data_IF_765327495757
#
_entry.id   IF_765327495757
#
_cell.length_a   1.000
_cell.length_b   1.000
_cell.length_c   1.000
_cell.angle_alpha   90.00
_cell.angle_beta   90.00
_cell.angle_gamma   90.00
#
_symmetry.space_group_name_H-M   'P 1'
#
loop_
_entity.id
_entity.type
_entity.pdbx_description
1 polymer ?
#
# COMPACT_ATOMS: atom_id res chain seq x y z
N UNK A 1 12.54 -16.14 8.39
CA UNK A 1 11.89 -17.37 7.23
C UNK A 1 12.10 -16.59 6.10
N UNK A 2 13.29 -16.71 4.92
CA UNK A 2 14.19 -16.00 3.91
C UNK A 2 13.38 -15.82 2.77
N UNK A 3 12.56 -16.85 2.20
CA UNK A 3 11.49 -17.07 1.27
C UNK A 3 10.32 -16.83 0.76
N UNK A 4 9.94 -15.86 1.44
CA UNK A 4 8.42 -15.94 1.41
C UNK A 4 8.95 -13.78 1.03
N UNK A 5 8.46 -13.49 0.70
CA UNK A 5 8.60 -11.89 0.08
C UNK A 5 7.32 -10.98 0.00
N UNK A 6 5.65 -11.71 0.03
CA UNK A 6 4.55 -11.21 -0.51
C UNK A 6 3.79 -12.47 -0.07
N UNK A 7 2.55 -11.79 0.45
CA UNK A 7 1.23 -12.38 0.52
C UNK A 7 0.44 -11.73 0.28
N UNK A 8 -0.68 -12.98 -0.33
CA UNK A 8 -1.94 -12.24 -1.37
C UNK A 8 -2.96 -12.65 -0.16
N UNK A 9 -4.45 -11.72 -0.16
CA UNK A 9 -5.53 -12.09 0.41
C UNK A 9 -6.18 -12.93 -0.81
N UNK A 10 -6.50 -14.32 -0.47
CA UNK A 10 -7.94 -15.19 -0.82
C UNK A 10 -9.37 -14.64 -0.19
N UNK A 11 -9.72 -13.45 -0.70
CA UNK A 11 -10.60 -12.96 -0.11
C UNK A 11 -12.01 -13.67 -0.31
N UNK A 12 -11.60 -14.38 -1.68
CA UNK A 12 -13.01 -15.64 -2.51
C UNK A 12 -13.38 -16.36 -1.74
N UNK A 13 -12.35 -17.25 -1.62
CA UNK A 13 -12.07 -18.66 -0.18
C UNK A 13 -12.40 -18.55 1.09
N UNK A 14 -11.34 -17.27 1.47
CA UNK A 14 -11.96 -17.09 3.23
C UNK A 14 -13.24 -16.42 3.51
N UNK A 15 -14.42 -15.81 2.29
CA UNK A 15 -15.81 -15.25 2.44
C UNK A 15 -16.34 -16.61 2.64
N UNK A 16 -16.34 -17.80 1.81
CA UNK A 16 -16.83 -18.90 1.58
C UNK A 16 -16.50 -20.24 3.15
N UNK A 17 -15.57 -19.90 3.81
CA UNK A 17 -14.85 -21.02 4.45
C UNK A 17 -15.62 -19.63 6.12
N UNK A 18 -15.23 -18.83 6.02
CA UNK A 18 -16.01 -17.89 6.87
C UNK A 18 -17.82 -17.79 7.26
N UNK A 19 -18.24 -18.44 6.02
CA UNK A 19 -19.40 -18.17 5.45
C UNK A 19 -20.20 -16.44 5.98
N UNK A 20 -19.58 -16.00 5.12
CA UNK A 20 -19.82 -14.33 5.50
C UNK A 20 -20.23 -13.90 3.98
N UNK A 21 -19.93 -12.20 4.05
CA UNK A 21 -20.03 -11.50 2.97
C UNK A 21 -18.88 -11.44 2.44
N UNK A 22 -18.45 -11.24 0.82
CA UNK A 22 -17.46 -10.94 0.33
C UNK A 22 -17.42 -9.17 0.58
N UNK A 23 -18.24 -8.37 1.52
CA UNK A 23 -18.08 -7.07 1.26
C UNK A 23 -16.87 -6.54 2.10
N UNK A 24 -16.49 -4.84 1.75
CA UNK A 24 -15.87 -4.32 2.62
C UNK A 24 -15.32 -4.58 4.19
N UNK A 25 -16.58 -4.16 4.80
CA UNK A 25 -16.49 -4.63 5.97
C UNK A 25 -16.80 -5.68 6.66
N UNK A 26 -17.40 -6.82 6.14
CA UNK A 26 -17.09 -8.48 6.55
C UNK A 26 -15.65 -8.29 6.32
N UNK A 27 -14.59 -8.41 5.85
CA UNK A 27 -13.73 -8.65 5.50
C UNK A 27 -12.52 -7.79 6.01
N UNK A 28 -12.82 -6.79 6.67
CA UNK A 28 -11.64 -5.51 7.23
C UNK A 28 -11.02 -5.90 8.50
N UNK A 29 -11.63 -7.21 9.10
CA UNK A 29 -10.53 -7.28 10.03
C UNK A 29 -9.24 -8.40 9.36
N UNK A 30 -9.86 -9.59 8.56
CA UNK A 30 -9.12 -10.55 7.70
C UNK A 30 -7.68 -9.74 7.27
N UNK A 31 -8.01 -7.91 6.53
CA UNK A 31 -7.68 -7.09 5.88
C UNK A 31 -6.72 -6.46 6.93
N UNK A 32 -7.11 -5.98 7.77
CA UNK A 32 -6.40 -5.53 8.94
C UNK A 32 -5.07 -6.39 9.47
N UNK A 33 -5.74 -7.80 9.50
CA UNK A 33 -4.57 -8.80 10.33
C UNK A 33 -3.90 -9.03 9.66
N UNK A 34 -3.80 -9.06 7.87
CA UNK A 34 -3.07 -9.47 6.64
C UNK A 34 -1.82 -7.82 7.34
N UNK A 35 -2.50 -7.02 7.08
CA UNK A 35 -1.57 -5.61 7.14
C UNK A 35 -0.58 -6.06 8.36
N UNK A 36 -0.98 -6.39 9.22
CA UNK A 36 0.18 -6.36 10.55
C UNK A 36 0.91 -7.34 10.23
N UNK A 37 0.61 -8.54 10.23
CA UNK A 37 1.05 -9.60 9.83
C UNK A 37 2.65 -9.48 8.80
N UNK A 38 2.29 -8.54 7.50
CA UNK A 38 2.53 -8.39 6.53
C UNK A 38 3.57 -7.24 7.02
N UNK A 39 3.52 -6.20 7.72
CA UNK A 39 4.62 -5.35 8.19
C UNK A 39 5.23 -5.89 8.97
N UNK A 40 4.79 -6.83 10.40
CA UNK A 40 5.85 -7.37 11.03
C UNK A 40 6.93 -8.05 10.62
N UNK A 41 6.64 -8.65 9.20
CA UNK A 41 7.55 -9.52 8.18
C UNK A 41 8.11 -8.49 7.33
N UNK A 42 7.78 -7.71 7.46
CA UNK A 42 8.42 -7.02 6.15
C UNK A 42 8.74 -6.76 4.80
N UNK A 43 7.22 -7.65 4.45
CA UNK A 43 6.91 -7.90 3.09
C UNK A 43 5.86 -7.89 2.68
N UNK A 44 5.79 -7.45 1.23
CA UNK A 44 4.60 -7.09 0.40
C UNK A 44 3.02 -7.73 0.82
N UNK A 45 1.83 -7.33 0.86
CA UNK A 45 0.41 -7.45 0.75
C UNK A 45 -0.29 -7.06 -0.41
N UNK A 46 -0.62 -8.24 -0.73
CA UNK A 46 -1.97 -7.72 -2.16
C UNK A 46 -2.85 -7.93 -1.83
N UNK A 47 -3.85 -7.37 -2.15
CA UNK A 47 -5.48 -7.15 -1.76
C UNK A 47 -6.43 -8.28 -2.93
N UNK A 48 -7.37 -9.02 -2.76
CA UNK A 48 -8.36 -9.94 -3.42
C UNK A 48 -8.54 -8.83 -4.82
N UNK A 49 -8.51 -9.33 -6.18
CA UNK A 49 -8.91 -8.90 -7.05
C UNK A 49 -10.24 -8.36 -6.94
N UNK A 50 -10.81 -7.26 -7.87
CA UNK A 50 -12.38 -7.02 -7.44
C UNK A 50 -12.94 -7.81 -9.03
N UNK A 51 -13.72 -8.50 -8.66
CA UNK A 51 -14.53 -9.10 -9.10
C UNK A 51 -15.77 -8.86 -10.41
N UNK A 52 -16.49 -7.76 -10.06
CA UNK A 52 -17.22 -7.13 -11.23
C UNK A 52 -15.86 -6.49 -11.90
N UNK A 53 -16.17 -7.04 -12.59
CA UNK A 53 -15.07 -6.09 -14.42
C UNK A 53 -15.86 -4.91 -15.01
N UNK A 54 -17.09 -4.24 -14.75
CA UNK A 54 -17.87 -3.84 -15.06
C UNK A 54 -17.92 -2.43 -14.00
N UNK A 55 -17.90 -2.17 -12.64
CA UNK A 55 -17.96 -1.52 -11.66
C UNK A 55 -16.80 -0.82 -11.78
N UNK A 56 -15.84 0.13 -12.35
CA UNK A 56 -14.63 0.58 -12.43
C UNK A 56 -14.49 1.45 -10.74
N UNK A 57 -15.69 2.27 -10.91
CA UNK A 57 -15.64 2.67 -9.60
C UNK A 57 -15.63 2.10 -8.30
N UNK A 58 -15.96 1.37 -8.19
CA UNK A 58 -16.06 -0.03 -7.14
C UNK A 58 -14.49 -0.13 -6.84
N UNK A 59 -14.09 -0.92 -7.98
CA UNK A 59 -12.61 -0.89 -8.00
C UNK A 59 -11.78 0.05 -7.79
N UNK A 60 -11.70 1.47 -8.03
CA UNK A 60 -11.28 2.40 -7.52
C UNK A 60 -11.63 2.55 -5.89
N UNK A 61 -12.89 2.66 -5.80
CA UNK A 61 -12.95 2.97 -4.53
C UNK A 61 -11.91 2.23 -3.20
N UNK A 62 -12.83 1.04 -3.62
CA UNK A 62 -12.07 -0.84 -2.88
C UNK A 62 -10.28 -0.71 -2.72
N UNK A 63 -10.01 -0.35 -3.48
CA UNK A 63 -8.25 -0.17 -4.10
C UNK A 63 -7.75 0.82 -3.16
N UNK A 64 -8.24 2.15 -3.16
CA UNK A 64 -7.87 3.42 -2.74
C UNK A 64 -8.01 2.81 -1.36
N UNK A 65 -9.24 2.41 -0.57
CA UNK A 65 -9.18 1.61 0.85
C UNK A 65 -8.04 0.43 1.50
N UNK A 66 -7.93 0.29 0.39
CA UNK A 66 -6.53 -0.95 0.54
C UNK A 66 -5.15 -0.31 0.21
N UNK A 67 -5.16 0.45 -0.32
CA UNK A 67 -3.52 1.19 0.25
C UNK A 67 -3.66 2.30 1.31
N UNK A 68 -4.81 2.82 1.65
CA UNK A 68 -5.10 3.83 3.00
C UNK A 68 -4.86 2.19 4.23
N UNK A 69 -5.12 1.53 4.21
CA UNK A 69 -5.20 0.79 5.33
C UNK A 69 -3.88 -0.23 5.18
N UNK A 70 -3.34 -0.04 4.08
CA UNK A 70 -1.57 -0.72 4.28
C UNK A 70 -1.44 -1.57 3.48
N UNK A 71 -2.51 -1.91 2.48
CA UNK A 71 -1.20 -2.85 0.98
C UNK A 71 -0.55 -2.36 0.49
N UNK A 72 0.18 -3.18 0.33
CA UNK A 72 1.10 -2.72 -1.78
C UNK A 72 0.82 -2.87 -2.76
N UNK A 73 -0.39 -3.37 -2.93
CA UNK A 73 -0.55 -3.71 -4.23
C UNK A 73 -2.03 -4.89 -4.48
N UNK A 74 -2.62 -4.95 -5.58
CA UNK A 74 -3.89 -5.61 -5.48
C UNK A 74 -3.77 -6.66 -6.93
N UNK A 75 -4.29 -7.66 -6.50
CA UNK A 75 -4.10 -8.49 -7.96
C UNK A 75 -5.27 -7.85 -8.97
N UNK A 76 -5.00 -8.44 -10.12
CA UNK A 76 -5.92 -8.02 -11.76
C UNK A 76 -6.36 -9.26 -11.85
N UNK A 77 -6.98 -9.47 -12.57
CA UNK A 77 -8.16 -10.59 -13.15
C UNK A 77 -8.28 -10.37 -14.40
N UNK A 78 -8.36 -8.95 -14.91
CA UNK A 78 -8.43 -8.07 -16.11
C UNK A 78 -7.43 -7.48 -16.38
N UNK A 79 -7.35 -6.74 -17.80
CA UNK A 79 -6.06 -6.09 -18.12
C UNK A 79 -6.85 -4.19 -17.54
N UNK A 80 -8.27 -4.64 -18.07
CA UNK A 80 -8.94 -2.86 -17.40
C UNK A 80 -8.83 -2.07 -16.38
N UNK A 81 -8.00 -3.43 -15.08
CA UNK A 81 -8.11 -2.79 -14.07
C UNK A 81 -6.66 -2.21 -13.49
N UNK A 82 -5.92 -2.64 -14.31
CA UNK A 82 -4.31 -2.19 -14.02
C UNK A 82 -4.06 -1.15 -14.38
N UNK A 83 -4.82 -0.43 -15.19
CA UNK A 83 -4.35 1.63 -15.09
C UNK A 83 -4.96 2.24 -13.56
N UNK A 84 -6.24 1.86 -12.88
CA UNK A 84 -6.58 1.86 -11.62
C UNK A 84 -6.15 1.71 -10.84
N UNK A 85 -5.22 0.00 -10.54
CA UNK A 85 -4.50 -0.43 -9.62
C UNK A 85 -3.29 0.37 -9.69
N UNK A 86 -2.44 0.27 -10.69
CA UNK A 86 -1.53 1.28 -10.94
C UNK A 86 -1.68 2.55 -10.42
N UNK A 87 -2.24 3.15 -11.06
CA UNK A 87 -2.50 4.64 -10.25
C UNK A 87 -2.65 4.68 -8.72
N UNK A 88 -3.56 3.70 -8.04
CA UNK A 88 -3.67 4.36 -6.63
C UNK A 88 -2.08 3.48 -6.30
N UNK A 89 -1.32 2.79 -6.30
CA UNK A 89 -0.54 2.46 -5.94
C UNK A 89 1.31 3.36 -6.25
N UNK A 90 0.54 3.76 -7.34
CA UNK A 90 2.10 4.61 -7.64
C UNK A 90 1.92 6.15 -6.91
N UNK A 91 3.06 6.24 -6.41
CA UNK A 91 3.17 7.47 -5.68
C UNK A 91 3.11 8.68 -6.74
N UNK A 92 2.18 9.87 -5.94
CA UNK A 92 2.25 11.17 -6.80
C UNK A 92 3.19 11.64 -7.08
N UNK A 93 3.53 12.35 -7.83
CA UNK A 93 4.67 13.41 -7.92
C UNK A 93 4.84 14.27 -6.96
N UNK A 94 3.70 15.01 -6.46
CA UNK A 94 3.70 16.18 -5.34
C UNK A 94 4.29 14.89 -3.48
N UNK A 95 4.22 13.69 -3.56
CA UNK A 95 4.29 12.80 -2.62
C UNK A 95 6.13 12.39 -2.43
N UNK A 96 6.57 11.98 -3.84
CA UNK A 96 7.74 11.94 -3.88
C UNK A 96 8.75 13.32 -4.04
N UNK A 97 8.09 14.21 -4.53
CA UNK A 97 9.01 15.96 -3.97
C UNK A 97 9.15 16.09 -2.23
N UNK A 98 7.86 15.76 -1.47
CA UNK A 98 7.77 15.85 0.07
C UNK A 98 8.53 15.19 0.60
N UNK A 99 8.78 13.55 -0.04
CA UNK A 99 9.53 12.42 0.51
C UNK A 99 11.13 13.02 -0.18
N UNK A 100 11.57 13.47 -0.80
CA UNK A 100 13.12 14.33 -1.25
C UNK A 100 12.98 15.15 -0.49
N UNK A 101 12.33 16.28 0.05
CA UNK A 101 12.57 16.95 0.70
C UNK A 101 12.65 16.33 2.13
N UNK A 102 11.80 15.76 2.81
CA UNK A 102 12.19 15.08 4.27
C UNK A 102 13.17 14.55 4.15
N UNK A 103 13.83 13.53 3.52
CA UNK A 103 14.46 12.67 3.47
C UNK A 103 16.10 13.49 3.87
N UNK A 104 15.87 14.39 2.36
CA UNK A 104 17.41 15.46 2.60
C UNK A 104 17.29 16.25 4.25
N UNK A 105 16.10 16.59 4.76
CA UNK A 105 16.15 17.59 5.84
C UNK A 105 16.74 16.46 7.08
N UNK A 106 16.08 15.47 7.03
CA UNK A 106 16.44 14.27 8.42
C UNK A 106 17.69 14.06 8.18
N UNK A 107 18.39 13.76 6.55
CA UNK A 107 19.87 12.93 6.57
C UNK A 107 21.11 14.13 7.16
N UNK A 108 20.56 15.72 6.99
CA UNK A 108 21.53 16.39 7.82
C UNK A 108 21.14 16.88 9.06
N UNK A 109 20.43 16.06 9.68
CA UNK A 109 19.70 16.69 11.26
C UNK A 109 21.10 15.85 11.74
N UNK A 110 21.56 16.44 13.01
CA UNK A 110 22.57 15.73 13.69
C UNK A 110 21.34 15.09 15.04
N UNK A 111 20.19 15.74 15.08
CA UNK A 111 19.42 15.46 16.69
C UNK A 111 18.37 14.38 16.16
N UNK A 112 18.25 13.27 15.30
CA UNK A 112 16.88 12.60 14.67
C UNK A 112 15.82 12.84 14.50
N UNK A 113 15.56 14.16 14.82
CA UNK A 113 14.65 15.14 14.18
C UNK A 113 14.64 15.75 13.56
N UNK A 114 13.25 16.94 12.77
CA UNK A 114 13.77 17.85 12.02
C UNK A 114 12.30 17.79 11.73
N UNK A 115 12.18 19.47 11.41
CA UNK A 115 10.65 20.42 11.43
C UNK A 115 10.56 20.64 9.55
N UNK A 116 9.63 20.16 8.95
CA UNK A 116 9.63 19.86 7.40
C UNK A 116 7.83 20.29 7.28
N UNK A 117 7.40 21.89 6.76
CA UNK A 117 6.32 21.88 6.25
C UNK A 117 5.69 22.32 7.69
N UNK A 118 5.98 22.90 8.09
CA UNK A 118 5.29 22.96 10.35
C UNK A 118 5.21 21.43 10.50
N UNK A 119 5.64 20.50 10.09
CA UNK A 119 5.44 19.06 11.04
C UNK A 119 6.59 18.69 11.58
N UNK A 120 6.61 18.36 12.72
CA UNK A 120 7.74 17.49 13.58
C UNK A 120 7.79 16.30 12.79
N UNK A 121 9.38 15.27 12.08
CA UNK A 121 9.49 14.74 11.44
C UNK A 121 10.15 13.68 12.56
N UNK A 122 10.08 12.29 12.77
CA UNK A 122 10.66 11.31 13.08
C UNK A 122 10.96 10.17 12.39
N UNK A 123 11.95 9.47 12.85
CA UNK A 123 12.46 8.19 11.79
C UNK A 123 10.84 7.00 11.15
N UNK A 124 9.98 7.28 12.26
CA UNK A 124 9.31 6.37 11.39
C UNK A 124 8.33 7.17 10.14
N UNK A 125 8.30 8.40 10.00
CA UNK A 125 7.84 8.93 9.21
C UNK A 125 8.74 8.87 7.74
N UNK A 126 10.07 9.25 8.23
CA UNK A 126 10.90 8.66 7.19
C UNK A 126 11.61 7.52 7.13
N UNK A 127 11.04 6.76 7.09
CA UNK A 127 10.70 5.60 7.00
C UNK A 127 9.84 5.48 5.88
N UNK A 128 8.59 5.91 6.43
CA UNK A 128 7.64 5.92 5.21
C UNK A 128 7.93 6.68 3.84
N UNK A 129 9.01 7.67 3.72
CA UNK A 129 9.32 8.90 2.73
C UNK A 129 10.69 7.90 2.04
N UNK A 130 11.52 7.12 2.51
CA UNK A 130 12.25 6.11 2.13
C UNK A 130 11.53 4.70 0.98
N UNK A 131 9.93 4.61 1.66
CA UNK A 131 9.74 3.57 1.05
C UNK A 131 8.65 3.96 -0.45
N UNK A 132 8.26 5.61 -0.45
CA UNK A 132 8.02 6.54 -1.38
C UNK A 132 9.16 6.24 -2.85
N UNK A 133 10.20 6.98 -2.14
CA UNK A 133 11.20 7.54 -2.84
C UNK A 133 11.86 5.72 -3.43
N UNK A 134 11.72 4.48 -2.87
CA UNK A 134 12.11 3.46 -3.32
C UNK A 134 11.12 2.84 -4.19
N UNK A 135 9.65 3.15 -4.25
CA UNK A 135 8.85 2.79 -5.42
C UNK A 135 8.85 3.46 -6.73
N UNK A 136 8.94 5.09 -6.55
CA UNK A 136 9.39 5.56 -7.37
C UNK A 136 10.56 5.30 -8.35
N UNK A 137 11.94 5.16 -7.47
CA UNK A 137 12.97 4.61 -8.08
C UNK A 137 12.80 3.47 -9.10
N UNK A 138 12.36 2.21 -8.30
CA UNK A 138 11.51 1.23 -9.05
C UNK A 138 10.83 1.33 -10.68
N UNK A 139 9.53 1.92 -10.33
CA UNK A 139 9.00 2.49 -11.66
C UNK A 139 9.85 3.37 -12.77
N UNK A 140 10.97 3.99 -12.53
CA UNK A 140 11.62 4.89 -13.96
C UNK A 140 12.75 4.16 -14.36
N UNK A 141 13.26 3.01 -13.00
CA UNK A 141 14.02 1.87 -14.03
C UNK A 141 13.51 1.22 -14.86
N UNK A 142 12.23 0.90 -15.37
CA UNK A 142 11.95 0.26 -16.55
C UNK A 142 11.62 1.14 -17.53
#
# INVERSE_FOLDING_TARGET
CSRVTSLILGGVDMSADLRCKRDWQSMLYTRSRLVHAAASAGIDLLDVPYLDLKDAEGLERETAASSDLGFTGRAAVHPNHLSIINQIFTPSQDEIERARRVCKAFENSDTGLVVVDDELIELPVVRSMYRVLSIAKMIESR
#
